data_IF_492977506254
#
_entry.id   IF_492977506254
#
_cell.length_a   1.000
_cell.length_b   1.000
_cell.length_c   1.000
_cell.angle_alpha   90.00
_cell.angle_beta   90.00
_cell.angle_gamma   90.00
#
_symmetry.space_group_name_H-M   'P 1'
#
loop_
_entity.id
_entity.type
_entity.pdbx_description
1 polymer ?
#
# COMPACT_ATOMS: atom_id res chain seq x y z
N UNK A 1 8.28 6.64 -17.25
CA UNK A 1 8.48 5.81 -16.81
C UNK A 1 9.40 4.63 -17.34
N UNK A 2 10.52 4.29 -16.58
CA UNK A 2 11.28 2.70 -17.04
C UNK A 2 10.54 1.69 -15.91
N UNK A 3 10.28 0.39 -17.08
CA UNK A 3 9.62 -0.69 -16.23
C UNK A 3 10.55 -1.17 -15.22
N UNK A 4 10.02 -0.90 -13.99
CA UNK A 4 10.78 -1.29 -12.79
C UNK A 4 11.46 -2.86 -13.03
N UNK A 5 12.95 -2.73 -13.01
CA UNK A 5 13.55 -3.95 -12.67
C UNK A 5 12.66 -5.02 -11.35
N UNK A 6 12.10 -6.32 -11.48
CA UNK A 6 11.93 -6.75 -10.44
C UNK A 6 12.46 -7.21 -9.32
N UNK A 7 13.39 -6.74 -9.46
CA UNK A 7 14.98 -7.22 -8.35
C UNK A 7 14.75 -6.03 -7.67
N UNK A 8 14.43 -4.46 -8.42
CA UNK A 8 14.93 -3.11 -7.50
C UNK A 8 13.03 -3.11 -6.69
N UNK A 9 12.11 -3.86 -7.58
CA UNK A 9 11.29 -3.58 -6.76
C UNK A 9 10.99 -4.87 -5.34
N UNK A 10 11.84 -5.53 -5.33
CA UNK A 10 11.57 -6.51 -4.40
C UNK A 10 12.73 -5.94 -3.28
N UNK A 11 13.66 -5.08 -3.56
CA UNK A 11 14.39 -4.06 -2.70
C UNK A 11 13.36 -3.12 -2.07
N UNK A 12 12.95 -2.36 -2.96
CA UNK A 12 11.70 -1.47 -2.57
C UNK A 12 10.51 -2.25 -1.64
N UNK A 13 10.27 -3.59 -1.63
CA UNK A 13 9.65 -3.58 -0.57
C UNK A 13 9.81 -4.21 0.72
N UNK A 14 11.41 -4.80 0.79
CA UNK A 14 11.69 -4.50 2.07
C UNK A 14 11.88 -3.63 2.81
N UNK A 15 12.07 -2.30 2.39
CA UNK A 15 12.27 -1.04 2.75
C UNK A 15 10.97 -0.80 3.08
N UNK A 16 9.70 -0.51 2.39
CA UNK A 16 8.82 0.19 2.15
C UNK A 16 7.78 -0.82 2.95
N UNK A 17 8.80 -2.11 3.83
CA UNK A 17 7.38 -2.72 4.51
C UNK A 17 7.17 -1.17 6.33
N UNK A 18 5.90 -1.61 6.51
CA UNK A 18 5.14 -0.52 7.10
C UNK A 18 5.94 -1.13 8.91
N UNK A 19 6.75 -2.26 8.99
CA UNK A 19 7.65 -2.41 10.52
C UNK A 19 8.64 -1.82 10.10
N UNK A 20 8.85 -0.65 9.15
CA UNK A 20 10.01 -0.08 9.10
C UNK A 20 9.70 1.89 8.83
N UNK A 21 8.65 1.82 8.99
CA UNK A 21 7.95 2.77 9.21
C UNK A 21 8.47 3.56 10.40
N UNK A 22 8.84 4.97 10.68
CA UNK A 22 9.07 5.91 11.76
C UNK A 22 8.68 7.31 11.43
N UNK A 23 8.87 8.05 12.46
CA UNK A 23 8.84 9.75 12.23
C UNK A 23 10.13 10.02 12.36
N UNK A 24 11.24 10.33 11.86
CA UNK A 24 12.24 11.17 11.63
C UNK A 24 12.27 12.53 12.60
N UNK A 25 14.00 13.02 12.90
CA UNK A 25 14.28 14.30 13.45
C UNK A 25 13.22 15.50 13.20
N UNK A 26 13.07 15.40 12.08
CA UNK A 26 12.29 16.31 11.25
C UNK A 26 10.56 16.51 11.05
N UNK A 27 10.72 15.25 11.63
CA UNK A 27 9.23 14.67 11.70
C UNK A 27 8.24 14.19 10.38
N UNK A 28 9.70 13.79 9.65
CA UNK A 28 8.75 13.30 7.99
C UNK A 28 8.48 11.52 8.32
N UNK A 29 7.58 11.52 8.08
CA UNK A 29 7.51 9.57 7.72
C UNK A 29 8.21 9.30 6.58
N UNK A 30 9.25 8.50 7.45
CA UNK A 30 10.72 7.77 6.63
C UNK A 30 10.42 6.02 6.97
N UNK A 31 11.58 5.34 6.47
CA UNK A 31 11.21 3.99 6.55
C UNK A 31 13.05 3.35 7.02
N UNK A 32 13.28 2.51 7.95
CA UNK A 32 14.83 2.19 8.33
C UNK A 32 14.47 1.66 6.92
N UNK A 33 16.44 1.74 6.48
CA UNK A 33 16.56 0.75 5.56
C UNK A 33 16.98 0.07 6.10
N UNK A 34 16.92 -1.89 5.93
CA UNK A 34 17.22 -3.12 6.80
C UNK A 34 18.62 -3.00 6.69
N UNK A 35 19.35 -3.44 7.82
CA UNK A 35 21.16 -3.54 7.70
C UNK A 35 21.17 -4.81 7.40
N UNK A 36 20.69 -5.44 6.82
CA UNK A 36 20.89 -6.15 5.83
C UNK A 36 20.94 -5.89 4.43
N UNK A 37 21.02 -4.79 4.01
CA UNK A 37 21.30 -4.57 2.87
C UNK A 37 22.25 -4.69 2.17
N UNK A 38 23.13 -4.90 1.27
CA UNK A 38 24.54 -5.48 1.00
C UNK A 38 24.37 -3.77 0.17
N UNK A 39 25.95 -3.68 0.09
CA UNK A 39 26.39 -2.54 -1.34
C UNK A 39 25.95 -2.61 -2.16
N UNK A 40 26.09 -3.86 -2.51
CA UNK A 40 25.38 -4.25 -4.08
C UNK A 40 23.72 -4.01 -4.28
N UNK A 41 22.82 -4.03 -3.38
CA UNK A 41 21.66 -3.73 -3.11
C UNK A 41 21.62 -1.87 -3.32
N UNK A 42 22.11 -1.47 -2.41
CA UNK A 42 22.26 0.15 -2.65
C UNK A 42 22.33 0.66 -3.64
N UNK A 43 23.81 0.25 -4.50
CA UNK A 43 23.95 0.53 -6.01
C UNK A 43 22.99 0.14 -6.89
N UNK A 44 22.26 -0.80 -6.77
CA UNK A 44 21.14 -1.34 -7.42
C UNK A 44 19.74 -0.34 -7.53
N UNK A 45 19.65 0.25 -6.46
CA UNK A 45 18.86 1.09 -5.93
C UNK A 45 19.18 2.55 -6.68
N UNK A 46 20.59 2.56 -6.55
CA UNK A 46 21.02 4.39 -7.14
C UNK A 46 20.83 3.99 -8.37
N UNK A 47 21.17 2.64 -9.42
CA UNK A 47 21.55 2.82 -10.58
C UNK A 47 19.69 3.26 -11.41
N UNK A 48 18.82 2.58 -10.31
CA UNK A 48 17.79 2.82 -11.12
C UNK A 48 17.27 4.12 -10.92
N UNK A 49 17.73 5.11 -9.72
CA UNK A 49 17.61 6.47 -9.73
C UNK A 49 16.13 5.96 -8.63
N UNK A 50 15.94 4.72 -7.83
CA UNK A 50 14.90 4.88 -6.75
C UNK A 50 15.71 4.66 -5.19
N UNK A 51 16.33 5.39 -4.88
CA UNK A 51 17.04 6.04 -3.48
C UNK A 51 15.89 5.95 -2.53
N UNK A 52 15.54 5.17 -1.57
CA UNK A 52 14.78 5.33 -0.90
C UNK A 52 14.70 6.57 0.35
N UNK A 53 13.67 7.07 1.41
CA UNK A 53 13.93 8.46 1.67
C UNK A 53 14.03 9.51 0.68
N UNK A 54 14.02 9.91 -0.35
CA UNK A 54 14.04 11.01 -1.06
C UNK A 54 13.01 12.32 -1.12
N UNK A 55 12.94 13.06 -0.09
CA UNK A 55 11.98 13.94 0.28
C UNK A 55 11.91 15.05 -0.70
N UNK A 56 10.83 15.46 -1.14
CA UNK A 56 10.82 16.53 -1.97
C UNK A 56 9.74 17.49 -1.02
N UNK A 57 9.71 18.74 -1.34
CA UNK A 57 8.99 19.59 -0.99
C UNK A 57 8.47 20.65 -1.66
N UNK A 58 7.24 21.05 -2.17
CA UNK A 58 6.70 21.91 -2.91
C UNK A 58 5.76 22.83 -1.80
N UNK A 59 5.61 24.31 -2.83
CA UNK A 59 4.92 24.88 -2.13
C UNK A 59 3.29 24.68 -2.76
N UNK A 60 2.62 25.11 -2.44
CA UNK A 60 1.12 24.94 -2.72
C UNK A 60 0.92 25.43 -4.36
N UNK A 61 1.35 26.93 -5.00
CA UNK A 61 1.21 27.29 -5.87
C UNK A 61 2.35 26.58 -6.93
N UNK A 62 3.59 26.44 -6.03
CA UNK A 62 4.28 25.30 -7.45
C UNK A 62 4.38 24.11 -7.53
N UNK A 63 3.38 23.18 -6.52
CA UNK A 63 2.78 22.39 -6.77
C UNK A 63 1.29 22.04 -8.16
N UNK A 64 0.77 22.78 -8.04
CA UNK A 64 -0.21 23.27 -9.24
C UNK A 64 0.45 24.22 -10.26
N UNK A 65 1.87 24.84 -10.29
CA UNK A 65 2.37 25.07 -11.84
C UNK A 65 2.82 24.02 -12.35
N UNK A 66 3.79 23.21 -11.53
CA UNK A 66 4.18 22.17 -11.87
C UNK A 66 3.31 20.88 -12.47
N UNK A 67 2.13 20.74 -11.89
CA UNK A 67 1.20 20.21 -12.47
C UNK A 67 0.53 19.98 -13.71
N UNK A 68 -0.05 21.47 -13.87
CA UNK A 68 -0.64 22.42 -14.74
C UNK A 68 0.84 22.56 -16.52
N UNK A 69 1.65 22.44 -16.09
CA UNK A 69 2.97 22.34 -16.68
C UNK A 69 3.62 21.16 -17.04
N UNK A 70 3.11 20.21 -16.27
CA UNK A 70 3.52 18.94 -17.11
C UNK A 70 2.23 18.25 -17.52
N UNK A 71 1.13 18.52 -17.15
CA UNK A 71 -0.40 18.28 -18.32
C UNK A 71 -0.27 18.81 -19.42
N UNK A 72 -0.04 19.88 -19.90
CA UNK A 72 0.24 20.47 -20.89
C UNK A 72 1.44 19.38 -22.21
N UNK A 73 1.86 19.31 -21.55
CA UNK A 73 3.06 18.61 -22.41
C UNK A 73 2.66 17.07 -22.85
N UNK A 74 1.48 16.43 -21.87
CA UNK A 74 1.48 14.98 -22.13
C UNK A 74 0.39 15.21 -23.66
N UNK A 75 0.15 14.17 -24.42
CA UNK A 75 -0.95 13.37 -24.95
C UNK A 75 -1.89 13.12 -24.33
N UNK A 76 -3.27 13.21 -24.27
CA UNK A 76 -3.78 12.83 -23.97
C UNK A 76 -4.43 11.26 -24.55
N UNK A 77 -3.86 11.07 -26.05
CA UNK A 77 -4.16 10.06 -26.65
C UNK A 77 -3.00 9.08 -25.88
N UNK A 78 -1.86 9.25 -26.00
CA UNK A 78 -0.99 8.31 -25.67
C UNK A 78 -0.62 8.06 -23.99
N UNK A 79 -1.43 8.50 -23.39
CA UNK A 79 -2.04 8.65 -21.42
C UNK A 79 -2.93 7.69 -22.08
N UNK A 80 -3.96 7.63 -22.96
CA UNK A 80 -5.37 6.61 -22.66
C UNK A 80 -4.48 5.52 -23.10
N UNK A 81 -3.98 5.03 -24.43
CA UNK A 81 -3.22 4.15 -24.88
C UNK A 81 -2.40 3.21 -23.33
N UNK A 82 -2.03 4.24 -22.66
CA UNK A 82 -1.22 3.46 -22.07
C UNK A 82 -1.88 3.09 -20.43
N UNK A 83 -3.11 4.01 -20.54
CA UNK A 83 -3.75 3.63 -19.45
C UNK A 83 -4.59 2.13 -19.73
N UNK A 84 -4.53 1.83 -21.35
CA UNK A 84 -5.13 0.57 -21.30
C UNK A 84 -4.45 -0.56 -21.43
N UNK A 85 -3.39 0.21 -21.57
CA UNK A 85 -1.95 -1.51 -21.55
C UNK A 85 -1.79 -1.79 -20.61
N UNK A 86 -1.89 -1.07 -19.37
CA UNK A 86 -1.87 -1.16 -17.74
C UNK A 86 -3.28 -2.26 -17.15
N UNK A 87 -3.98 -2.21 -18.32
CA UNK A 87 -5.02 -3.32 -17.61
C UNK A 87 -4.22 -4.88 -17.65
N UNK A 88 -3.86 -5.25 -18.48
CA UNK A 88 -2.28 -6.33 -18.31
C UNK A 88 -1.22 -6.76 -18.84
N UNK A 89 -0.66 -5.72 -20.13
CA UNK A 89 0.66 -6.28 -20.36
C UNK A 89 1.56 -4.80 -19.89
N UNK A 90 1.26 -3.90 -19.37
CA UNK A 90 1.97 -2.63 -18.49
C UNK A 90 2.00 -2.88 -17.64
N UNK A 91 3.34 -1.48 -17.14
CA UNK A 91 3.06 -1.57 -15.15
C UNK A 91 2.09 -0.70 -14.89
N UNK A 92 2.08 -1.34 -13.62
CA UNK A 92 0.65 -0.59 -13.06
C UNK A 92 0.83 1.27 -12.87
N UNK A 93 1.91 1.65 -12.94
CA UNK A 93 2.78 3.00 -12.65
C UNK A 93 2.08 4.09 -13.92
N UNK A 94 1.61 3.13 -15.38
CA UNK A 94 1.37 4.00 -16.28
C UNK A 94 -0.37 3.99 -16.19
N UNK A 95 -0.86 3.95 -15.31
CA UNK A 95 -2.62 3.53 -15.07
C UNK A 95 -2.59 5.30 -14.58
N UNK A 96 -1.58 5.65 -14.16
CA UNK A 96 -1.70 7.27 -13.25
C UNK A 96 -1.38 8.58 -14.26
N UNK A 97 -0.86 8.03 -15.93
CA UNK A 97 -0.85 9.14 -16.15
C UNK A 97 -2.09 10.16 -16.76
N UNK A 98 -2.69 9.08 -17.33
CA UNK A 98 -3.92 9.57 -18.05
C UNK A 98 -4.97 10.45 -16.85
N UNK A 99 -5.28 10.06 -15.40
CA UNK A 99 -6.01 10.76 -14.84
C UNK A 99 -4.88 12.21 -14.08
N UNK A 100 -4.15 11.61 -13.93
CA UNK A 100 -2.68 13.22 -13.51
C UNK A 100 -2.70 14.28 -15.10
N UNK A 101 -2.87 14.26 -16.07
CA UNK A 101 -2.87 14.90 -17.00
C UNK A 101 -4.16 15.51 -17.10
N UNK A 102 -5.38 14.61 -16.93
CA UNK A 102 -6.83 15.31 -16.72
C UNK A 102 -6.47 16.17 -15.60
N UNK A 103 -5.97 15.83 -14.22
CA UNK A 103 -6.16 16.86 -13.08
C UNK A 103 -5.55 18.40 -13.43
N UNK A 104 -4.14 17.77 -14.12
CA UNK A 104 -3.42 18.80 -14.47
C UNK A 104 -3.91 20.04 -15.40
N UNK A 105 -4.54 19.39 -16.36
CA UNK A 105 -5.66 20.57 -17.47
C UNK A 105 -6.96 21.12 -16.80
N UNK A 106 -7.89 20.19 -16.03
CA UNK A 106 -8.75 20.71 -15.07
C UNK A 106 -8.23 21.88 -13.87
N UNK A 107 -7.31 21.56 -13.48
CA UNK A 107 -7.31 22.15 -12.18
C UNK A 107 -7.03 23.66 -12.50
N UNK A 108 -7.94 24.62 -11.56
CA UNK A 108 -7.63 26.40 -11.91
C UNK A 108 -6.44 26.61 -11.01
N UNK A 109 -6.39 27.76 -11.03
CA UNK A 109 -5.29 28.87 -10.36
C UNK A 109 -6.31 28.86 -9.14
N UNK A 110 -5.91 28.81 -7.75
CA UNK A 110 -6.33 29.21 -6.58
C UNK A 110 -5.75 29.26 -5.25
N UNK A 111 -5.94 30.30 -4.32
CA UNK A 111 -4.82 30.53 -3.69
C UNK A 111 -5.26 29.47 -2.22
N UNK A 112 -4.25 29.02 -1.59
CA UNK A 112 -4.62 27.98 -0.97
C UNK A 112 -6.03 28.25 0.57
N UNK A 113 -6.31 27.58 0.47
CA UNK A 113 -7.61 27.22 1.71
C UNK A 113 -7.47 26.20 2.46
N UNK A 114 -7.29 26.19 4.01
CA UNK A 114 -6.99 25.02 4.44
C UNK A 114 -8.83 24.72 4.87
N UNK A 115 -8.69 22.94 4.81
CA UNK A 115 -9.81 22.48 5.58
C UNK A 115 -9.67 22.01 7.15
N UNK A 116 -10.49 21.50 7.44
CA UNK A 116 -10.00 20.61 8.78
C UNK A 116 -9.18 19.35 8.72
N UNK A 117 -7.93 19.35 8.70
CA UNK A 117 -7.20 18.50 8.72
C UNK A 117 -5.88 19.02 8.12
N UNK A 118 -5.85 19.85 7.60
CA UNK A 118 -4.04 21.30 7.09
C UNK A 118 -3.77 20.96 5.64
N UNK A 119 -4.44 20.05 5.00
CA UNK A 119 -5.05 19.87 3.34
C UNK A 119 -5.86 21.16 3.00
N UNK A 120 -5.18 21.40 1.33
CA UNK A 120 -6.10 22.32 0.80
C UNK A 120 -7.46 21.70 0.26
N UNK A 121 -8.45 23.07 0.44
CA UNK A 121 -10.16 22.55 0.21
C UNK A 121 -10.10 22.13 -1.01
N UNK A 122 -9.49 22.57 -1.77
CA UNK A 122 -9.70 23.06 -3.29
C UNK A 122 -9.11 21.66 -4.34
N UNK A 123 -7.90 21.51 -4.02
CA UNK A 123 -6.64 21.06 -4.61
C UNK A 123 -6.10 19.60 -3.99
N UNK A 124 -6.44 19.79 -2.38
CA UNK A 124 -5.35 18.51 -1.52
C UNK A 124 -4.50 18.58 -1.05
N UNK A 125 -3.64 19.73 -1.73
CA UNK A 125 -2.33 20.07 -1.37
C UNK A 125 -2.09 19.75 -0.39
N UNK A 126 -1.28 19.22 0.62
CA UNK A 126 -1.06 19.24 2.00
C UNK A 126 0.86 19.82 2.18
N UNK A 127 0.64 20.58 2.96
CA UNK A 127 2.22 20.94 3.54
C UNK A 127 3.23 19.85 3.69
N UNK A 128 3.73 19.05 3.50
CA UNK A 128 5.29 18.44 3.95
C UNK A 128 5.83 17.93 3.45
N UNK A 129 6.87 17.04 3.72
CA UNK A 129 8.11 16.38 2.89
C UNK A 129 7.03 15.13 2.39
N UNK A 130 7.35 14.68 0.67
CA UNK A 130 6.94 13.54 0.04
C UNK A 130 8.31 12.92 -0.20
N UNK A 131 8.36 11.26 0.07
CA UNK A 131 9.29 10.44 -0.08
C UNK A 131 8.65 10.34 -1.98
N UNK A 132 9.58 10.55 -2.81
CA UNK A 132 9.41 10.46 -4.27
C UNK A 132 9.41 9.24 -4.40
N UNK A 133 10.31 8.29 -3.70
CA UNK A 133 10.81 6.95 -4.34
C UNK A 133 9.51 6.02 -3.51
N UNK A 134 9.05 6.43 -2.54
CA UNK A 134 7.79 5.79 -1.53
C UNK A 134 6.24 6.21 -2.87
N UNK A 135 6.29 7.39 -3.48
CA UNK A 135 5.40 7.43 -4.60
C UNK A 135 5.18 6.77 -5.69
N UNK A 136 6.39 6.64 -6.28
CA UNK A 136 6.92 5.86 -7.37
C UNK A 136 6.98 4.15 -7.26
N UNK A 137 7.22 3.90 -5.75
CA UNK A 137 6.46 2.27 -5.78
C UNK A 137 5.40 1.77 -5.29
N UNK A 138 4.82 3.23 -4.66
CA UNK A 138 3.14 2.74 -4.54
C UNK A 138 2.33 2.72 -5.93
N UNK A 139 3.12 3.59 -6.72
CA UNK A 139 2.64 3.95 -8.56
C UNK A 139 2.58 2.64 -9.30
N UNK A 140 4.14 1.84 -9.22
CA UNK A 140 4.19 0.11 -9.33
C UNK A 140 3.27 -0.51 -9.01
N UNK A 141 3.04 -0.88 -7.31
CA UNK A 141 1.92 -1.35 -7.04
C UNK A 141 0.69 -1.30 -7.25
N UNK A 142 0.47 -0.50 -7.02
CA UNK A 142 -1.46 -0.37 -7.66
C UNK A 142 -1.75 0.67 -8.47
N UNK A 143 -1.34 1.58 -8.71
CA UNK A 143 -1.30 2.51 -9.79
C UNK A 143 -2.43 3.91 -8.95
N UNK A 144 -2.06 3.63 -7.75
CA UNK A 144 -2.82 4.49 -6.82
C UNK A 144 -3.36 5.71 -6.93
N UNK A 145 -4.70 5.96 -6.10
CA UNK A 145 -4.78 7.13 -5.24
C UNK A 145 -5.28 8.04 -6.19
N UNK A 146 -6.26 8.10 -6.60
CA UNK A 146 -6.78 9.46 -7.02
C UNK A 146 -7.94 10.07 -6.68
N UNK A 147 -8.67 9.26 -5.96
CA UNK A 147 -9.80 10.27 -4.95
C UNK A 147 -9.56 11.28 -3.89
N UNK A 148 -8.66 11.09 -4.29
CA UNK A 148 -8.09 12.08 -2.64
C UNK A 148 -6.47 12.61 -3.21
N UNK A 149 -6.19 12.19 -4.76
CA UNK A 149 -4.85 12.90 -5.07
C UNK A 149 -4.39 14.11 -4.79
N UNK A 150 -3.42 14.39 -4.36
CA UNK A 150 -2.76 15.74 -4.00
C UNK A 150 -2.05 16.27 -5.39
N UNK A 151 -2.31 17.72 -5.71
CA UNK A 151 -1.58 18.02 -6.86
C UNK A 151 0.15 17.50 -7.61
N UNK A 152 0.81 17.46 -6.31
CA UNK A 152 1.96 17.04 -5.97
C UNK A 152 2.39 15.34 -6.83
N UNK A 153 1.23 14.32 -6.41
CA UNK A 153 1.30 13.01 -6.49
C UNK A 153 0.98 12.92 -8.32
N UNK A 154 -0.11 14.08 -8.93
CA UNK A 154 0.05 14.33 -9.93
C UNK A 154 0.80 14.43 -11.02
N UNK A 155 1.83 15.61 -10.07
CA UNK A 155 3.07 15.89 -11.41
C UNK A 155 4.21 14.84 -11.19
N UNK A 156 4.53 14.66 -9.68
CA UNK A 156 5.56 13.32 -10.23
C UNK A 156 5.30 12.35 -11.17
N UNK A 157 4.18 11.78 -11.03
CA UNK A 157 3.18 10.27 -11.79
C UNK A 157 3.42 11.27 -13.08
N UNK A 158 3.11 12.80 -14.06
CA UNK A 158 4.10 13.04 -15.49
C UNK A 158 5.05 13.38 -15.76
N UNK A 159 5.79 14.09 -14.67
CA UNK A 159 7.81 13.97 -14.40
C UNK A 159 7.97 12.77 -15.24
N UNK A 160 7.87 11.94 -14.13
CA UNK A 160 8.12 10.55 -14.36
C UNK A 160 7.92 9.46 -16.03
N UNK A 161 6.69 10.23 -16.20
CA UNK A 161 5.97 9.90 -17.79
C UNK A 161 6.83 10.66 -18.88
N UNK A 162 7.13 12.02 -18.76
CA UNK A 162 7.78 12.79 -19.73
C UNK A 162 9.34 12.34 -19.38
N UNK A 163 9.86 12.20 -18.35
CA UNK A 163 11.38 11.80 -18.55
C UNK A 163 11.89 10.69 -19.24
N UNK A 164 10.22 9.88 -19.83
CA UNK A 164 10.69 8.70 -21.18
C UNK A 164 10.69 9.47 -22.10
N UNK A 165 11.24 8.64 -23.34
CA UNK A 165 11.31 9.30 -24.68
C UNK A 165 9.46 8.87 -24.82
N UNK A 166 8.67 9.58 -25.41
CA UNK A 166 7.35 9.28 -26.04
C UNK A 166 7.65 7.65 -26.85
N UNK A 167 8.29 7.45 -27.60
CA UNK A 167 8.08 5.99 -28.44
C UNK A 167 8.43 5.00 -26.68
N UNK A 168 8.95 5.14 -26.17
CA UNK A 168 8.77 3.77 -25.21
C UNK A 168 7.57 4.32 -24.56
N UNK A 169 6.59 4.89 -24.65
CA UNK A 169 5.45 4.67 -23.80
C UNK A 169 4.76 3.27 -24.24
N UNK A 170 4.00 2.69 -23.48
CA UNK A 170 3.14 1.46 -23.34
C UNK A 170 1.94 1.42 -24.42
N UNK A 171 2.28 0.83 -25.51
CA UNK A 171 0.64 0.76 -26.35
C UNK A 171 0.37 -0.51 -26.22
N UNK A 172 -0.88 -0.12 -26.13
CA UNK A 172 -1.93 -1.31 -25.75
C UNK A 172 -2.01 -2.72 -26.49
N UNK A 173 -1.89 -3.31 -26.32
CA UNK A 173 -1.67 -4.85 -26.92
C UNK A 173 -3.62 -5.02 -27.45
N UNK A 174 -3.49 -5.55 -28.15
CA UNK A 174 -5.12 -6.16 -28.75
C UNK A 174 -5.98 -7.00 -27.22
N UNK A 175 -5.09 -7.80 -26.54
CA UNK A 175 -5.56 -8.55 -25.27
C UNK A 175 -5.89 -7.12 -24.30
N UNK A 176 -5.32 -6.25 -24.21
CA UNK A 176 -5.63 -5.26 -23.38
C UNK A 176 -6.70 -4.40 -23.95
N UNK A 177 -6.80 -4.38 -25.29
CA UNK A 177 -7.83 -3.34 -25.67
C UNK A 177 -9.10 -4.21 -25.45
N UNK A 178 -8.86 -5.56 -25.98
CA UNK A 178 -10.12 -6.51 -25.56
C UNK A 178 -10.35 -6.89 -24.03
N UNK A 179 -9.70 -6.42 -23.25
CA UNK A 179 -10.22 -6.63 -21.56
C UNK A 179 -10.83 -5.30 -21.15
N UNK A 180 -10.14 -4.33 -22.02
CA UNK A 180 -11.15 -2.65 -21.24
C UNK A 180 -12.10 -2.76 -21.76
N UNK A 181 -12.55 -3.29 -23.18
CA UNK A 181 -14.13 -3.28 -23.52
C UNK A 181 -14.68 -4.23 -22.73
N UNK A 182 -14.28 -5.31 -22.47
CA UNK A 182 -15.25 -6.36 -20.92
C UNK A 182 -15.49 -5.86 -19.84
N UNK A 183 -14.75 -4.80 -19.96
CA UNK A 183 -14.85 -4.14 -18.30
C UNK A 183 -15.88 -2.84 -18.57
N UNK A 184 -15.56 -2.74 -19.24
CA UNK A 184 -16.92 -1.59 -20.22
C UNK A 184 -18.19 -2.50 -19.87
N UNK A 185 -18.38 -3.25 -20.58
CA UNK A 185 -19.37 -3.95 -20.65
C UNK A 185 -19.71 -4.34 -19.38
N UNK A 186 -18.81 -5.12 -18.70
CA UNK A 186 -19.46 -5.88 -17.54
C UNK A 186 -19.97 -4.68 -16.81
N UNK A 187 -19.70 -3.54 -16.71
CA UNK A 187 -19.80 -2.31 -16.02
C UNK A 187 -21.53 -2.09 -16.52
N UNK A 188 -21.77 -1.94 -18.37
CA UNK A 188 -22.95 -1.90 -18.44
C UNK A 188 -24.07 -2.95 -18.32
N UNK A 189 -23.50 -3.87 -18.15
CA UNK A 189 -24.57 -5.17 -17.74
C UNK A 189 -24.66 -5.15 -16.04
N UNK A 190 -24.46 -4.81 -15.53
CA UNK A 190 -24.94 -4.07 -14.10
C UNK A 190 -26.00 -4.45 -13.79
N UNK A 191 -26.79 -4.88 -12.39
CA UNK A 191 -28.06 -4.42 -12.35
C UNK A 191 -27.92 -2.81 -11.68
N UNK A 192 -29.23 -1.97 -12.24
CA UNK A 192 -28.91 -0.58 -11.89
C UNK A 192 -29.30 0.28 -10.31
N UNK A 193 -29.81 -1.02 -9.76
CA UNK A 193 -29.36 -0.78 -8.00
C UNK A 193 -28.10 -0.92 -7.95
N UNK A 194 -26.94 -1.70 -9.06
CA UNK A 194 -25.20 -2.04 -8.46
C UNK A 194 -24.95 -0.65 -7.94
N UNK A 195 -23.94 -0.71 -6.50
CA UNK A 195 -23.21 0.73 -6.43
C UNK A 195 -21.57 0.23 -6.75
N UNK A 196 -20.71 1.24 -6.01
CA UNK A 196 -18.99 0.69 -6.10
C UNK A 196 -18.93 -0.46 -5.43
N UNK A 197 -19.34 -1.02 -4.21
CA UNK A 197 -18.69 -2.47 -4.24
C UNK A 197 -19.49 -3.26 -4.68
N UNK A 198 -20.37 -3.53 -5.30
CA UNK A 198 -20.99 -4.78 -6.43
C UNK A 198 -20.11 -4.42 -7.42
N UNK A 199 -19.73 -3.44 -8.16
CA UNK A 199 -19.00 -3.53 -9.57
C UNK A 199 -17.19 -3.75 -9.15
N UNK A 200 -16.99 -3.60 -8.21
CA UNK A 200 -15.51 -4.00 -7.59
C UNK A 200 -15.69 -5.26 -7.60
N UNK A 201 -16.68 -5.98 -7.36
CA UNK A 201 -16.58 -7.40 -6.37
C UNK A 201 -17.25 -8.08 -8.04
N UNK A 202 -18.14 -7.74 -8.53
CA UNK A 202 -18.07 -8.24 -10.10
C UNK A 202 -17.07 -8.31 -10.79
N UNK A 203 -16.18 -6.97 -10.98
CA UNK A 203 -14.65 -7.44 -12.03
C UNK A 203 -13.83 -7.56 -11.20
N UNK A 204 -13.51 -7.98 -9.48
CA UNK A 204 -12.88 -8.78 -9.23
C UNK A 204 -13.40 -10.13 -9.55
N UNK A 205 -14.11 -10.72 -9.53
CA UNK A 205 -14.63 -11.99 -10.22
C UNK A 205 -14.31 -12.30 -11.41
N UNK A 206 -14.84 -11.43 -12.04
CA UNK A 206 -14.29 -11.75 -14.24
C UNK A 206 -13.06 -11.56 -13.90
N UNK A 207 -11.97 -11.32 -13.15
CA UNK A 207 -11.00 -12.33 -13.28
C UNK A 207 -9.70 -11.61 -14.35
N UNK A 208 -10.38 -9.74 -14.74
CA UNK A 208 -9.68 -9.72 -16.03
C UNK A 208 -8.97 -9.11 -15.89
N UNK A 209 -8.06 -8.21 -14.65
CA UNK A 209 -7.29 -7.31 -14.76
C UNK A 209 -5.94 -8.46 -14.68
N UNK A 210 -4.72 -7.95 -14.53
CA UNK A 210 -3.19 -8.06 -14.29
C UNK A 210 -3.19 -7.68 -12.56
N UNK A 211 -2.98 -8.67 -11.72
CA UNK A 211 -2.75 -8.80 -10.05
C UNK A 211 -4.25 -8.51 -10.03
N UNK A 212 -5.00 -9.39 -10.16
CA UNK A 212 -6.17 -9.11 -10.13
C UNK A 212 -6.86 -9.42 -8.64
N UNK A 213 -6.78 -8.21 -8.04
CA UNK A 213 -7.07 -8.12 -6.27
C UNK A 213 -8.04 -6.79 -6.31
N UNK A 214 -8.98 -7.08 -5.09
CA UNK A 214 -10.76 -6.42 -4.79
C UNK A 214 -9.85 -4.68 -4.54
N UNK A 215 -7.98 -4.12 -4.12
CA UNK A 215 -8.11 -2.94 -4.10
C UNK A 215 -7.46 -2.43 -5.51
N UNK A 216 -6.95 -3.22 -6.50
CA UNK A 216 -6.73 -3.08 -8.21
C UNK A 216 -7.98 -2.93 -9.14
N UNK A 217 -9.02 -3.07 -8.58
CA UNK A 217 -10.35 -3.19 -8.91
C UNK A 217 -10.93 -2.15 -8.48
N UNK A 218 -10.18 -1.75 -7.18
CA UNK A 218 -11.08 -0.16 -6.90
C UNK A 218 -10.70 0.86 -7.14
N UNK A 219 -8.87 0.94 -7.71
CA UNK A 219 -8.07 1.68 -8.31
C UNK A 219 -8.56 2.20 -9.97
N UNK A 220 -8.97 1.26 -10.79
CA UNK A 220 -9.59 1.20 -12.10
C UNK A 220 -11.02 2.21 -12.60
N UNK A 221 -11.72 1.89 -11.33
CA UNK A 221 -12.82 2.64 -11.10
C UNK A 221 -12.97 4.07 -10.85
N UNK A 222 -12.03 4.00 -9.31
CA UNK A 222 -11.69 5.57 -9.10
C UNK A 222 -11.14 6.29 -10.24
N UNK A 223 -10.07 5.80 -10.99
CA UNK A 223 -9.81 6.48 -12.49
C UNK A 223 -10.62 7.02 -13.34
N UNK A 224 -11.78 5.91 -13.43
CA UNK A 224 -12.79 5.91 -14.40
C UNK A 224 -13.71 6.95 -14.13
N UNK A 225 -13.94 6.63 -12.71
CA UNK A 225 -15.26 7.91 -12.24
C UNK A 225 -13.89 9.50 -11.88
N UNK A 226 -12.95 9.22 -11.25
CA UNK A 226 -12.35 10.71 -11.51
C UNK A 226 -12.00 11.49 -13.16
N UNK A 227 -11.76 10.85 -14.18
CA UNK A 227 -12.14 11.26 -15.35
C UNK A 227 -13.44 11.38 -15.96
N UNK A 228 -14.58 11.41 -15.19
CA UNK A 228 -15.84 11.01 -15.52
C UNK A 228 -16.61 9.94 -16.15
N UNK A 229 -16.05 9.16 -16.43
CA UNK A 229 -16.47 8.10 -16.81
C UNK A 229 -17.54 7.11 -16.11
N UNK A 230 -17.35 7.13 -14.69
CA UNK A 230 -18.53 6.61 -13.80
C UNK A 230 -18.92 8.27 -12.98
N UNK A 231 -19.91 8.88 -13.18
CA UNK A 231 -20.31 10.01 -12.51
C UNK A 231 -21.55 10.36 -12.59
N UNK A 232 -21.87 11.10 -12.23
CA UNK A 232 -23.51 11.73 -11.60
C UNK A 232 -23.95 13.28 -11.80
N UNK A 233 -24.49 13.37 -12.14
CA UNK A 233 -24.92 15.11 -12.35
C UNK A 233 -24.62 15.74 -11.10
N UNK A 234 -24.57 15.46 -10.37
CA UNK A 234 -24.57 16.15 -8.89
C UNK A 234 -22.89 15.73 -8.30
N UNK A 235 -22.01 14.76 -9.03
CA UNK A 235 -20.89 14.26 -8.97
C UNK A 235 -20.42 13.93 -10.27
N UNK A 236 -20.23 15.15 -10.64
CA UNK A 236 -19.40 14.74 -11.82
C UNK A 236 -17.54 14.87 -11.67
N UNK A 237 -17.22 13.99 -12.73
CA UNK A 237 -15.43 13.94 -13.15
C UNK A 237 -14.99 14.97 -13.77
N UNK A 238 -13.40 14.92 -13.72
CA UNK A 238 -12.83 16.28 -14.04
C UNK A 238 -12.87 16.78 -15.41
N UNK A 239 -13.40 15.56 -16.36
CA UNK A 239 -13.46 16.71 -18.07
C UNK A 239 -14.68 16.77 -17.74
N UNK A 240 -15.67 16.86 -17.45
CA UNK A 240 -16.84 17.64 -17.08
C UNK A 240 -16.79 19.13 -16.62
N UNK A 241 -16.27 18.64 -15.14
CA UNK A 241 -15.87 19.83 -14.53
C UNK A 241 -14.73 20.17 -13.45
N UNK A 242 -14.02 21.05 -13.27
CA UNK A 242 -13.10 20.89 -11.93
C UNK A 242 -13.60 20.01 -10.47
N UNK A 243 -13.61 19.19 -9.46
CA UNK A 243 -14.34 19.46 -8.67
C UNK A 243 -13.65 19.59 -7.77
N UNK A 244 -13.38 19.90 -6.67
CA UNK A 244 -12.66 20.54 -5.72
C UNK A 244 -12.11 19.39 -4.49
N UNK A 245 -11.40 19.73 -3.84
CA UNK A 245 -11.01 18.52 -2.60
C UNK A 245 -12.12 18.49 -1.65
N UNK A 246 -12.72 19.36 -1.37
CA UNK A 246 -14.03 19.67 -0.51
C UNK A 246 -15.34 18.59 -1.08
N UNK A 247 -15.26 18.83 -2.47
CA UNK A 247 -16.62 17.73 -3.15
C UNK A 247 -15.93 16.77 -3.38
N UNK A 248 -14.70 16.34 -3.63
CA UNK A 248 -14.55 14.91 -4.07
C UNK A 248 -14.41 13.76 -2.39
N UNK A 249 -13.95 14.75 -1.17
CA UNK A 249 -13.87 14.02 0.32
C UNK A 249 -15.67 13.70 0.55
N UNK A 250 -16.78 14.21 0.13
CA UNK A 250 -17.72 13.91 0.45
C UNK A 250 -18.10 12.65 0.29
N UNK A 251 -18.61 11.69 1.27
CA UNK A 251 -19.36 10.46 1.25
C UNK A 251 -20.93 10.38 1.98
N UNK A 252 -21.42 9.36 1.21
CA UNK A 252 -22.83 9.24 1.71
C UNK A 252 -22.74 8.60 3.01
N UNK A 253 -21.80 8.00 3.72
CA UNK A 253 -22.22 7.74 4.85
C UNK A 253 -20.60 7.30 5.40
N UNK A 254 -20.16 7.40 6.72
CA UNK A 254 -18.65 6.48 7.42
C UNK A 254 -18.52 5.44 7.05
N UNK A 255 -19.29 4.70 6.09
CA UNK A 255 -19.39 3.00 5.75
C UNK A 255 -18.72 2.91 4.06
N UNK A 256 -18.82 4.43 3.54
CA UNK A 256 -17.97 4.43 1.97
C UNK A 256 -16.51 4.86 1.95
N UNK A 257 -15.74 4.20 1.19
CA UNK A 257 -14.11 4.79 1.87
C UNK A 257 -13.91 5.22 0.70
N UNK A 258 -14.33 4.83 -1.07
CA UNK A 258 -14.29 5.59 -2.09
C UNK A 258 -14.65 7.14 -1.54
N UNK A 259 -13.77 8.29 -2.72
CA UNK A 259 -14.94 9.39 -2.86
C UNK A 259 -15.55 9.48 -3.92
N UNK A 260 -16.00 10.85 -4.01
CA UNK A 260 -16.89 11.38 -5.35
C UNK A 260 -16.27 11.47 -6.35
N UNK A 261 -16.37 11.32 -7.57
CA UNK A 261 -17.68 10.81 -7.89
C UNK A 261 -17.83 9.36 -7.74
N UNK A 262 -17.19 8.50 -7.77
CA UNK A 262 -17.57 7.45 -7.51
C UNK A 262 -18.81 6.66 -6.04
N UNK A 263 -18.12 7.32 -5.26
CA UNK A 263 -18.81 6.61 -3.69
C UNK A 263 -20.95 6.74 -3.94
N UNK A 264 -21.02 8.14 -5.34
CA UNK A 264 -22.28 8.14 -5.31
C UNK A 264 -22.86 7.44 -6.63
N UNK A 265 -21.90 7.34 -7.34
CA UNK A 265 -22.36 6.49 -8.32
C UNK A 265 -23.00 5.25 -8.24
N UNK A 266 -24.15 4.75 -9.65
CA UNK A 266 -24.26 3.06 -9.34
C UNK A 266 -24.54 3.21 -10.90
N UNK A 267 -25.35 2.06 -11.20
CA UNK A 267 -24.95 1.16 -12.41
C UNK A 267 -26.27 1.95 -13.47
N UNK A 268 -27.38 2.41 -12.40
CA UNK A 268 -28.55 3.17 -13.32
C UNK A 268 -28.35 4.44 -13.84
N UNK A 269 -27.08 5.30 -13.50
CA UNK A 269 -26.54 6.67 -14.50
C UNK A 269 -25.37 6.02 -15.15
N UNK A 270 -25.37 4.65 -15.61
CA UNK A 270 -24.32 4.05 -16.48
C UNK A 270 -23.08 4.62 -16.96
N UNK A 271 -22.61 4.44 -17.79
CA UNK A 271 -20.93 5.36 -18.42
C UNK A 271 -21.32 6.75 -19.61
N UNK A 272 -20.54 7.64 -19.26
CA UNK A 272 -20.45 8.26 -20.61
C UNK A 272 -19.80 8.27 -21.55
N UNK A 273 -20.91 7.74 -22.26
CA UNK A 273 -20.56 7.19 -23.64
C UNK A 273 -19.63 8.28 -24.29
N UNK A 274 -19.89 9.36 -24.33
CA UNK A 274 -19.34 10.52 -25.20
C UNK A 274 -17.80 10.47 -24.79
N UNK A 275 -17.60 10.44 -23.72
CA UNK A 275 -16.15 10.15 -22.65
C UNK A 275 -15.90 9.28 -23.50
N UNK A 276 -16.09 8.05 -23.10
CA UNK A 276 -15.41 6.79 -23.98
C UNK A 276 -15.25 7.03 -24.93
N UNK A 277 -15.83 7.34 -25.98
CA UNK A 277 -15.55 7.45 -27.62
C UNK A 277 -14.42 8.67 -27.51
N UNK A 278 -14.41 9.45 -26.91
CA UNK A 278 -13.56 11.12 -26.97
C UNK A 278 -12.10 10.44 -26.62
N UNK A 279 -12.12 9.73 -25.09
CA UNK A 279 -10.50 9.28 -24.77
C UNK A 279 -10.21 7.87 -25.35
N UNK A 280 -11.01 7.04 -25.68
CA UNK A 280 -10.94 5.67 -25.90
C UNK A 280 -11.15 5.16 -27.34
N UNK A 281 -11.93 6.04 -28.13
CA UNK A 281 -12.58 5.41 -29.63
C UNK A 281 -11.78 5.21 -30.61
N UNK A 282 -10.42 5.65 -30.60
CA UNK A 282 -9.66 5.14 -31.28
C UNK A 282 -9.09 3.79 -31.44
N UNK A 283 -9.69 2.83 -30.29
CA UNK A 283 -9.01 1.36 -29.69
C UNK A 283 -10.24 0.52 -30.60
N UNK A 284 -10.33 0.56 -31.46
CA UNK A 284 -11.42 -0.64 -32.07
C UNK A 284 -11.08 -1.99 -31.05
N UNK A 285 -11.96 -2.01 -30.88
CA UNK A 285 -12.72 -3.78 -30.12
C UNK A 285 -12.12 -4.70 -31.06
N UNK A 286 -11.13 -5.96 -30.38
CA UNK A 286 -11.28 -6.94 -30.87
C UNK A 286 -12.69 -7.81 -31.34
N UNK A 287 -12.49 -8.43 -32.13
CA UNK A 287 -14.17 -9.24 -32.39
C UNK A 287 -13.66 -10.50 -31.50
N UNK A 288 -12.70 -11.08 -31.33
CA UNK A 288 -12.73 -12.42 -30.83
C UNK A 288 -11.69 -12.14 -29.59
N UNK A 289 -11.49 -12.84 -28.70
CA UNK A 289 -10.98 -12.85 -27.50
C UNK A 289 -9.34 -12.91 -27.93
N UNK A 290 -8.56 -12.30 -27.71
CA UNK A 290 -7.14 -12.43 -28.42
C UNK A 290 -6.63 -13.58 -27.22
N UNK A 291 -5.66 -14.32 -27.63
CA UNK A 291 -4.89 -15.67 -26.73
C UNK A 291 -4.22 -14.88 -26.03
N UNK A 292 -4.13 -14.82 -24.55
CA UNK A 292 -3.19 -14.30 -23.36
C UNK A 292 -2.06 -14.46 -23.53
N UNK A 293 -0.85 -13.48 -23.73
CA UNK A 293 0.42 -13.69 -23.61
C UNK A 293 0.58 -14.93 -22.86
N UNK A 294 1.44 -15.94 -23.28
CA UNK A 294 2.15 -17.09 -22.21
C UNK A 294 2.49 -16.18 -21.05
N UNK A 295 1.40 -16.87 -19.89
CA UNK A 295 1.65 -16.19 -18.37
C UNK A 295 3.18 -15.99 -18.06
N UNK A 296 4.02 -15.44 -17.93
CA UNK A 296 5.01 -15.16 -17.07
C UNK A 296 4.65 -15.75 -15.70
N UNK A 297 5.41 -16.98 -15.81
CA UNK A 297 4.95 -17.45 -14.00
C UNK A 297 5.36 -16.56 -13.06
N UNK A 298 3.61 -16.66 -12.31
CA UNK A 298 3.73 -15.21 -11.47
C UNK A 298 4.95 -15.77 -10.28
N UNK A 299 5.90 -15.19 -10.54
CA UNK A 299 7.21 -15.06 -9.42
C UNK A 299 6.36 -15.48 -8.43
N UNK A 300 5.81 -16.99 -7.95
CA UNK A 300 5.04 -16.84 -6.36
C UNK A 300 5.78 -16.27 -5.45
N UNK A 301 5.42 -14.85 -5.54
CA UNK A 301 5.79 -13.93 -4.31
C UNK A 301 5.91 -14.73 -2.73
N UNK A 302 7.01 -15.72 -2.86
CA UNK A 302 7.71 -15.69 -1.60
C UNK A 302 8.01 -14.45 -1.11
N UNK A 303 7.49 -13.97 -0.61
CA UNK A 303 8.17 -13.38 0.49
C UNK A 303 9.57 -13.44 0.57
N UNK A 304 10.09 -13.60 0.14
CA UNK A 304 11.98 -13.81 0.28
C UNK A 304 12.30 -12.95 1.41
N UNK A 305 11.97 -13.08 2.58
CA UNK A 305 12.64 -12.84 3.75
C UNK A 305 13.85 -13.48 3.27
N UNK A 306 14.67 -12.27 3.49
CA UNK A 306 16.32 -12.91 2.97
C UNK A 306 16.75 -14.02 4.13
N UNK A 307 17.69 -14.34 3.64
CA UNK A 307 18.01 -15.62 4.21
C UNK A 307 18.96 -15.25 5.27
N UNK A 308 18.55 -14.21 6.21
CA UNK A 308 18.87 -14.33 7.62
C UNK A 308 19.02 -15.42 8.06
N UNK A 309 19.88 -15.70 9.29
CA UNK A 309 20.21 -16.81 10.11
C UNK A 309 17.95 -17.01 10.91
N UNK A 310 17.77 -17.79 11.04
CA UNK A 310 16.18 -18.56 11.40
C UNK A 310 16.99 -19.42 12.77
N UNK A 311 16.22 -18.81 13.62
CA UNK A 311 16.31 -19.97 15.19
C UNK A 311 16.00 -20.95 14.85
N UNK A 312 16.33 -22.39 15.15
CA UNK A 312 15.71 -23.50 14.93
C UNK A 312 14.54 -23.56 16.55
N UNK A 313 13.39 -24.05 16.08
CA UNK A 313 12.56 -23.66 16.70
C UNK A 313 12.30 -25.12 17.68
N UNK A 314 12.12 -25.11 18.97
CA UNK A 314 11.51 -26.53 19.81
C UNK A 314 10.40 -26.62 19.60
N UNK A 315 10.07 -28.01 19.11
CA UNK A 315 9.15 -28.43 18.53
C UNK A 315 7.98 -28.68 20.15
N UNK A 316 6.71 -28.95 19.45
CA UNK A 316 5.89 -28.94 20.82
C UNK A 316 5.00 -27.48 21.11
N UNK A 317 3.85 -28.06 22.13
CA UNK A 317 3.33 -26.76 22.84
C UNK A 317 3.94 -25.65 23.52
N UNK A 318 3.16 -24.93 23.70
CA UNK A 318 3.52 -23.67 24.60
C UNK A 318 3.65 -24.20 25.94
N UNK A 319 4.69 -23.88 26.94
CA UNK A 319 4.92 -24.42 28.43
C UNK A 319 4.97 -23.18 29.26
N UNK A 320 4.98 -23.12 30.55
CA UNK A 320 5.28 -21.72 31.43
C UNK A 320 6.61 -22.50 31.76
N UNK A 321 7.57 -21.34 31.48
CA UNK A 321 9.22 -21.30 31.56
C UNK A 321 9.59 -21.45 29.62
N UNK A 322 8.24 -21.48 28.68
CA UNK A 322 8.91 -21.73 27.44
C UNK A 322 9.49 -19.79 27.10
N UNK A 323 10.52 -20.01 26.52
CA UNK A 323 10.97 -18.62 25.59
C UNK A 323 10.86 -18.50 24.24
N UNK A 324 10.54 -17.37 23.53
CA UNK A 324 10.32 -17.76 21.97
C UNK A 324 10.65 -16.33 21.51
N UNK A 325 11.89 -16.57 20.58
CA UNK A 325 12.43 -15.49 19.70
C UNK A 325 11.12 -14.60 18.79
N UNK A 326 11.16 -13.25 18.90
CA UNK A 326 10.39 -13.07 18.09
C UNK A 326 11.01 -12.09 16.98
N UNK A 327 10.61 -11.87 15.78
CA UNK A 327 11.35 -11.23 14.63
C UNK A 327 10.27 -9.59 14.91
N UNK A 328 10.73 -8.99 15.32
CA UNK A 328 10.00 -6.81 14.81
C UNK A 328 10.36 -6.45 13.64
N UNK A 329 11.23 -6.74 13.10
CA UNK A 329 11.74 -6.65 11.66
C UNK A 329 12.76 -7.56 10.78
N UNK A 330 13.16 -7.20 9.63
CA UNK A 330 13.56 -8.06 8.92
C UNK A 330 15.39 -8.53 9.41
N UNK A 331 15.61 -7.40 10.57
CA UNK A 331 17.01 -7.20 10.83
C UNK A 331 16.83 -6.72 12.48
N UNK A 332 16.16 -6.92 13.20
CA UNK A 332 15.72 -7.02 14.70
C UNK A 332 14.93 -7.98 15.21
N UNK A 333 15.38 -8.47 16.20
CA UNK A 333 14.65 -9.19 17.49
C UNK A 333 14.75 -9.08 18.24
N UNK A 334 13.08 -9.55 18.87
CA UNK A 334 13.32 -9.86 20.35
C UNK A 334 13.23 -11.14 21.10
N UNK A 335 12.65 -10.99 22.41
CA UNK A 335 12.20 -12.35 22.70
C UNK A 335 10.99 -12.25 24.14
N UNK A 336 10.51 -13.17 24.11
CA UNK A 336 9.14 -13.06 25.42
C UNK A 336 9.11 -14.68 26.14
N UNK A 337 9.13 -14.44 26.97
CA UNK A 337 8.61 -15.44 28.27
C UNK A 337 7.33 -15.65 27.97
N UNK A 338 7.25 -17.03 28.36
CA UNK A 338 5.89 -17.45 29.06
C UNK A 338 5.71 -17.89 30.50
N UNK A 339 4.85 -16.71 31.01
CA UNK A 339 4.16 -17.09 32.14
C UNK A 339 3.92 -18.58 32.38
N UNK A 340 2.15 -18.82 31.83
CA UNK A 340 1.55 -19.56 31.72
C UNK A 340 1.13 -19.84 30.50
N UNK A 341 0.08 -20.82 30.65
CA UNK A 341 -1.07 -21.33 29.18
C UNK A 341 -2.15 -21.70 29.73
N UNK A 342 -3.20 -21.71 29.29
CA UNK A 342 -4.36 -22.10 29.39
C UNK A 342 -5.16 -22.07 28.00
N UNK A 343 -6.45 -23.14 28.22
CA UNK A 343 -6.81 -23.08 27.14
C UNK A 343 -8.66 -21.85 26.94
N UNK A 344 -8.71 -21.43 26.68
CA UNK A 344 -9.71 -20.46 26.33
C UNK A 344 -11.07 -20.88 26.16
N UNK A 345 -12.18 -20.86 26.32
CA UNK A 345 -13.58 -21.07 26.16
C UNK A 345 -13.43 -21.02 24.29
N UNK A 346 -12.69 -21.12 24.07
CA UNK A 346 -13.35 -20.92 22.08
C UNK A 346 -11.95 -22.23 21.80
N UNK A 347 -11.33 -22.82 22.88
CA UNK A 347 -10.71 -24.22 22.72
C UNK A 347 -9.03 -23.85 22.33
N UNK A 348 -9.12 -22.04 22.55
CA UNK A 348 -7.75 -21.76 21.73
C UNK A 348 -6.38 -21.96 22.69
N UNK A 349 -5.44 -22.64 22.53
CA UNK A 349 -4.26 -22.44 23.45
C UNK A 349 -3.43 -21.64 23.72
N UNK A 350 -3.37 -20.53 24.49
CA UNK A 350 -2.42 -19.34 24.79
C UNK A 350 -1.65 -19.12 26.07
N UNK A 351 -0.21 -18.67 25.39
CA UNK A 351 0.34 -18.66 26.80
C UNK A 351 0.36 -17.26 26.92
N UNK A 352 0.56 -16.77 28.61
CA UNK A 352 0.99 -15.27 29.30
C UNK A 352 2.14 -14.75 28.67
N UNK A 353 2.47 -14.08 27.85
CA UNK A 353 3.76 -13.20 27.42
C UNK A 353 4.07 -11.81 27.90
N UNK A 354 5.18 -12.22 28.31
CA UNK A 354 6.16 -10.79 28.74
C UNK A 354 7.45 -10.81 28.13
N UNK A 355 7.89 -9.81 27.57
CA UNK A 355 9.03 -9.41 26.33
C UNK A 355 10.42 -9.35 27.97
N UNK A 356 11.75 -9.99 27.35
CA UNK A 356 12.13 -9.70 28.32
C UNK A 356 13.47 -8.67 27.35
N UNK A 357 13.99 -8.11 28.23
CA UNK A 357 15.21 -6.77 27.48
C UNK A 357 16.06 -7.04 27.03
N UNK A 358 15.78 -7.40 25.90
CA UNK A 358 16.95 -7.56 24.66
C UNK A 358 16.35 -6.99 23.03
N UNK A 359 17.08 -6.49 22.37
CA UNK A 359 17.10 -6.42 21.17
C UNK A 359 18.23 -6.73 20.42
N UNK A 360 17.91 -7.59 19.67
CA UNK A 360 19.41 -8.47 18.60
C UNK A 360 18.57 -8.25 16.88
N UNK A 361 20.19 -7.85 16.73
CA UNK A 361 20.35 -8.33 15.20
C UNK A 361 19.82 -9.36 14.49
N UNK A 362 20.18 -10.41 15.47
CA UNK A 362 20.13 -12.32 14.38
C UNK A 362 18.81 -12.56 15.68
N UNK A 363 18.85 -14.03 15.50
CA UNK A 363 17.93 -14.53 16.49
C UNK A 363 18.73 -14.96 17.57
N UNK A 364 17.88 -14.43 18.75
CA UNK A 364 17.96 -14.76 20.11
C UNK A 364 18.44 -16.46 20.25
N UNK A 365 19.32 -16.41 21.06
CA UNK A 365 19.87 -18.55 21.60
C UNK A 365 19.34 -17.87 23.06
N UNK A 366 18.79 -19.55 23.62
CA UNK A 366 18.96 -20.03 24.54
C UNK A 366 20.00 -19.20 25.79
N UNK A 367 20.91 -19.24 25.21
CA UNK A 367 22.10 -18.43 26.01
C UNK A 367 21.99 -17.40 26.23
N UNK A 368 21.65 -16.48 25.41
CA UNK A 368 21.50 -14.94 25.17
C UNK A 368 20.05 -14.87 26.07
N UNK A 369 19.27 -15.89 26.09
CA UNK A 369 18.12 -15.44 27.31
C UNK A 369 17.64 -15.70 28.92
N UNK A 370 18.94 -16.44 28.85
CA UNK A 370 19.23 -16.77 30.40
C UNK A 370 19.63 -15.79 31.08
N UNK A 371 18.43 -15.76 32.48
CA UNK A 371 18.86 -14.71 33.08
C UNK A 371 19.06 -12.96 32.77
N UNK A 372 18.07 -12.83 31.66
CA UNK A 372 17.45 -11.28 31.28
C UNK A 372 16.35 -11.04 32.03
N UNK A 373 16.15 -9.74 32.75
CA UNK A 373 15.05 -9.38 32.82
C UNK A 373 13.63 -8.82 32.19
N UNK A 374 13.11 -8.64 32.35
CA UNK A 374 11.51 -7.98 31.88
C UNK A 374 11.96 -6.68 31.34
N UNK A 375 11.06 -6.37 30.22
CA UNK A 375 11.03 -5.14 29.86
C UNK A 375 9.87 -4.74 30.10
N UNK A 376 10.08 -3.32 30.50
CA UNK A 376 8.77 -2.18 30.92
C UNK A 376 8.41 -1.81 30.43
N UNK A 377 7.20 -0.82 30.02
CA UNK A 377 6.76 -0.15 28.59
C UNK A 377 7.19 1.17 28.40
N UNK A 378 6.99 1.54 27.67
CA UNK A 378 8.11 2.59 27.45
C UNK A 378 7.27 3.99 28.82
N UNK A 379 6.09 3.80 29.11
CA UNK A 379 5.69 4.73 30.20
C UNK A 379 6.02 4.35 31.81
N UNK A 380 6.73 2.81 31.61
CA UNK A 380 7.16 2.31 32.98
C UNK A 380 6.46 1.63 33.54
N UNK A 381 5.27 1.18 32.76
CA UNK A 381 4.27 -0.03 33.44
C UNK A 381 4.93 -1.41 32.77
N UNK A 382 4.36 -2.72 33.53
CA UNK A 382 4.85 -3.87 33.32
C UNK A 382 3.58 -4.01 32.40
N UNK A 383 4.04 -4.94 31.29
CA UNK A 383 3.41 -5.50 29.81
C UNK A 383 3.17 -6.80 30.11
N UNK A 384 2.14 -7.47 30.16
CA UNK A 384 1.54 -8.60 29.51
C UNK A 384 0.61 -8.91 28.46
N UNK A 385 0.24 -10.30 27.69
CA UNK A 385 -0.40 -10.58 26.72
C UNK A 385 -1.03 -11.76 26.55
N UNK A 386 -2.16 -12.00 26.78
CA UNK A 386 -2.70 -13.62 26.30
C UNK A 386 -2.35 -14.03 24.82
N UNK A 387 -1.53 -14.61 24.37
CA UNK A 387 -1.32 -14.99 23.52
C UNK A 387 -1.11 -16.17 22.41
N UNK A 388 -2.58 -16.77 21.64
CA UNK A 388 -2.54 -17.53 20.80
C UNK A 388 -1.63 -18.16 19.84
N UNK A 389 -1.83 -19.26 19.11
CA UNK A 389 -1.03 -19.49 18.05
C UNK A 389 0.62 -19.15 17.81
N UNK A 390 1.17 -19.21 18.83
CA UNK A 390 2.47 -19.22 19.36
C UNK A 390 3.47 -20.06 18.60
N UNK A 391 3.12 -21.15 17.95
CA UNK A 391 3.86 -22.72 17.51
C UNK A 391 3.61 -22.22 15.83
N UNK A 392 2.34 -21.67 15.48
CA UNK A 392 2.28 -21.17 13.76
C UNK A 392 2.46 -19.79 13.61
N UNK A 393 3.14 -18.77 14.64
CA UNK A 393 3.17 -17.94 13.74
C UNK A 393 4.41 -17.45 13.19
N UNK A 394 4.14 -17.27 11.90
CA UNK A 394 5.44 -16.97 11.09
C UNK A 394 6.39 -15.58 12.25
N UNK A 395 8.03 -15.68 11.94
CA UNK A 395 9.04 -14.73 12.78
C UNK A 395 8.62 -15.06 14.58
N UNK A 396 7.49 -15.67 14.97
CA UNK A 396 7.74 -15.97 16.81
C UNK A 396 8.24 -17.73 16.76
N UNK A 397 9.51 -17.64 17.28
CA UNK A 397 9.77 -19.20 17.49
C UNK A 397 10.46 -19.78 18.92
N UNK A 398 10.06 -20.58 18.89
CA UNK A 398 10.48 -20.85 20.73
C UNK A 398 12.10 -21.14 20.74
N UNK A 399 12.62 -20.88 21.29
CA UNK A 399 13.87 -21.41 21.66
C UNK A 399 14.52 -21.51 22.75
N UNK A 400 13.89 -21.86 24.14
CA UNK A 400 14.48 -22.53 24.96
C UNK A 400 12.64 -22.69 26.33
N UNK A 401 13.18 -24.11 26.65
CA UNK A 401 11.94 -24.46 27.76
C UNK A 401 12.85 -24.36 29.21
N UNK A 402 11.79 -24.69 30.71
CA UNK A 402 12.54 -24.57 31.10
C UNK A 402 12.81 -23.66 31.88
N UNK A 403 13.10 -22.50 31.53
CA UNK A 403 13.97 -21.18 32.28
C UNK A 403 13.01 -20.46 33.50
N UNK A 404 13.63 -20.17 34.46
CA UNK A 404 13.05 -19.66 35.49
C UNK A 404 12.37 -18.52 35.40
N UNK A 405 10.94 -18.31 35.79
CA UNK A 405 11.01 -16.78 35.38
C UNK A 405 11.52 -15.46 35.77
N UNK A 406 12.72 -14.55 35.21
CA UNK A 406 13.16 -13.35 36.07
C UNK A 406 12.18 -12.76 37.18
N UNK A 407 12.74 -12.40 37.61
CA UNK A 407 11.75 -11.21 39.03
C UNK A 407 11.44 -10.07 38.09
N UNK A 408 10.32 -9.77 38.70
CA UNK A 408 10.07 -8.17 38.35
C UNK A 408 9.65 -7.61 39.46
N UNK A 409 9.87 -5.83 38.93
CA UNK A 409 9.74 -5.11 40.32
C UNK A 409 8.21 -4.74 40.31
N UNK A 410 7.58 -4.80 39.54
CA UNK A 410 6.10 -3.75 39.08
C UNK A 410 5.43 -5.15 39.73
N UNK A 411 4.24 -4.57 40.06
CA UNK A 411 2.72 -5.65 40.35
C UNK A 411 2.27 -6.01 38.68
N UNK A 412 1.78 -7.51 38.67
CA UNK A 412 0.98 -7.88 37.19
C UNK A 412 0.00 -6.78 37.30
N UNK A 413 -0.35 -6.43 35.64
CA UNK A 413 -1.73 -5.62 35.03
C UNK A 413 -2.67 -5.89 35.54
N UNK A 414 -3.42 -5.54 36.38
CA UNK A 414 -5.01 -5.72 36.95
C UNK A 414 -5.94 -6.15 35.51
N UNK A 415 -5.44 -6.17 34.48
CA UNK A 415 -6.14 -6.52 32.81
C UNK A 415 -4.49 -6.98 32.23
N UNK A 416 -4.93 -8.06 31.64
CA UNK A 416 -4.03 -8.56 30.64
C UNK A 416 -4.77 -9.32 29.47
N UNK A 417 -4.42 -8.43 28.37
CA UNK A 417 -5.32 -8.08 27.18
C UNK A 417 -5.00 -9.79 26.12
N UNK A 418 -6.16 -10.16 25.42
CA UNK A 418 -5.93 -11.39 24.37
C UNK A 418 -5.91 -10.93 23.22
N UNK A 419 -4.95 -11.56 22.04
CA UNK A 419 -4.39 -11.36 21.16
C UNK A 419 -4.19 -12.48 20.67
N UNK A 420 -3.32 -12.20 19.28
CA UNK A 420 -2.52 -13.29 18.35
C UNK A 420 -0.84 -13.41 18.95
N UNK A 421 -0.41 -14.50 18.14
CA UNK A 421 1.26 -13.88 18.44
C UNK A 421 1.91 -12.77 17.72
N UNK A 422 0.80 -12.69 16.70
CA UNK A 422 1.38 -11.95 15.50
C UNK A 422 1.40 -10.39 16.44
N UNK A 423 0.35 -10.12 17.73
CA UNK A 423 0.43 -9.21 18.55
C UNK A 423 2.12 -8.55 19.46
N UNK A 424 2.66 -9.64 19.39
CA UNK A 424 3.91 -9.98 20.21
C UNK A 424 4.73 -8.96 18.93
N UNK A 425 4.56 -8.75 18.00
CA UNK A 425 5.17 -8.08 16.79
C UNK A 425 4.73 -6.49 16.57
N UNK A 426 3.57 -6.70 16.72
CA UNK A 426 3.01 -5.30 16.55
C UNK A 426 2.63 -4.39 17.77
N UNK A 427 2.94 -4.97 19.08
CA UNK A 427 3.40 -3.92 20.65
C UNK A 427 4.46 -3.68 20.73
N UNK A 428 5.65 -4.23 19.67
CA UNK A 428 6.25 -4.06 20.64
C UNK A 428 7.14 -2.54 21.17
N UNK A 429 6.59 -1.66 20.11
CA UNK A 429 6.94 -0.26 20.14
C UNK A 429 6.40 0.02 21.57
N UNK A 430 5.55 -0.38 22.16
CA UNK A 430 5.41 -0.24 23.35
C UNK A 430 6.33 0.01 24.61
N UNK A 431 7.36 -1.53 24.07
CA UNK A 431 8.07 -1.77 25.49
C UNK A 431 9.62 -1.19 24.70
N UNK A 432 9.38 -1.09 23.47
CA UNK A 432 11.06 -0.93 23.19
C UNK A 432 11.26 0.36 21.79
N UNK A 433 12.11 1.64 21.98
CA UNK A 433 12.47 2.10 21.15
C UNK A 433 13.40 1.70 19.50
N UNK A 434 13.34 1.51 18.87
CA UNK A 434 13.92 0.88 17.44
C UNK A 434 12.98 1.64 16.11
#
# INVERSE_FOLDING_TARGET
>A
MIHPDPAVMALLARVYNSRNSFFDAEGRYSHRIPSTFTEAEHQQLRDAGLVPNVFIRWGHDEAIDKLRQAASKVDLRAAADAFVASMVSADLSWLTVLPAAVLGRAMPVHAEESMRGGSCRVCFFEAGAIDATQAAYFRHLEGAGWGDAQPVNGALALSAAIDSPPASWPRPTPRDVWVFHQVLDLLRALPATARYSQARTALHKAGLLSANRPSRCGTVLEVLAFIGILQTPEHPGLMTRFTTAIERDRRPSVRVEVPAPLAWWSAKEGLQETLVATLFGHLQRPQVEPTPPPATPAARRKTASPAGPRPRSISGPPTPGSVYAIRFREDLWGAAYCHEVRTDGRGVLRGRMEYLDLLSPTPPTAEQVAGLGFRDRLNGERWQSWCGGLDKTTGVKRIAVDLPAPAHRQPVPERIPTGGASDLTHLAQWNFRF
#
